data_IF_732261541492
#
_entry.id   IF_732261541492
#
_cell.length_a   1.000
_cell.length_b   1.000
_cell.length_c   1.000
_cell.angle_alpha   90.00
_cell.angle_beta   90.00
_cell.angle_gamma   90.00
#
_symmetry.space_group_name_H-M   'P 1'
#
loop_
_entity.id
_entity.type
_entity.pdbx_description
1 polymer ?
#
# COMPACT_ATOMS: atom_id res chain seq x y z
N UNK A 1 14.60 -0.99 -20.88
CA UNK A 1 14.12 -1.26 -20.44
C UNK A 1 13.43 -0.96 -20.15
N UNK A 2 14.00 -1.25 -20.32
CA UNK A 2 13.23 -1.22 -19.21
C UNK A 2 12.31 -1.55 -18.63
N UNK A 3 12.41 -1.60 -18.66
CA UNK A 3 11.81 -1.95 -18.16
C UNK A 3 11.04 -1.66 -17.40
N UNK A 4 10.50 -2.30 -16.99
CA UNK A 4 9.78 -2.33 -16.71
C UNK A 4 9.71 -1.64 -15.23
N UNK A 5 9.08 -0.95 -15.51
CA UNK A 5 8.83 0.20 -14.28
C UNK A 5 8.64 -0.45 -13.55
N UNK A 6 8.95 -0.74 -12.85
CA UNK A 6 8.26 -1.26 -11.53
C UNK A 6 8.76 0.04 -10.93
N UNK A 7 7.92 -0.30 -9.50
CA UNK A 7 7.36 1.31 -8.98
C UNK A 7 9.00 1.30 -8.98
N UNK A 8 9.45 1.39 -8.11
CA UNK A 8 10.55 1.94 -7.74
C UNK A 8 11.47 2.77 -8.91
N UNK A 9 11.28 2.46 -10.25
CA UNK A 9 11.63 3.03 -11.22
C UNK A 9 11.08 4.04 -11.49
N UNK A 10 9.43 4.40 -11.22
CA UNK A 10 8.95 5.17 -11.76
C UNK A 10 9.80 7.03 -12.08
N UNK A 11 9.38 7.65 -12.93
CA UNK A 11 9.92 8.29 -13.25
C UNK A 11 10.18 9.42 -12.00
N UNK A 12 10.54 11.03 -11.87
CA UNK A 12 10.31 11.37 -11.06
C UNK A 12 8.79 12.00 -11.01
N UNK A 13 7.75 12.16 -10.31
CA UNK A 13 6.75 12.85 -10.55
C UNK A 13 5.57 11.59 -10.89
N UNK A 14 6.43 10.42 -10.63
CA UNK A 14 5.15 9.16 -11.25
C UNK A 14 5.93 8.49 -10.18
N UNK A 15 5.97 8.87 -9.01
CA UNK A 15 5.89 7.93 -7.75
C UNK A 15 5.83 8.41 -6.38
N UNK A 16 5.38 7.85 -5.39
CA UNK A 16 4.94 7.99 -4.34
C UNK A 16 5.38 7.46 -3.37
N UNK A 17 6.34 8.39 -1.89
CA UNK A 17 6.66 7.63 -1.23
C UNK A 17 5.90 7.33 0.36
N UNK A 18 6.05 6.27 0.42
CA UNK A 18 4.96 5.82 1.91
C UNK A 18 5.74 5.27 2.36
N UNK A 19 5.08 4.86 4.02
CA UNK A 19 5.91 4.06 4.84
C UNK A 19 4.75 2.81 5.11
N UNK A 20 5.05 1.55 5.13
CA UNK A 20 4.37 0.82 5.52
C UNK A 20 4.99 0.05 6.51
N UNK A 21 4.05 -0.26 8.31
CA UNK A 21 4.45 -0.58 9.21
C UNK A 21 6.34 -0.29 9.60
N UNK A 22 6.56 1.11 9.39
CA UNK A 22 7.56 1.62 9.80
C UNK A 22 8.72 2.03 8.29
N UNK A 23 8.53 0.86 7.24
CA UNK A 23 9.25 0.94 6.36
C UNK A 23 9.13 1.83 5.15
N UNK A 24 9.79 2.63 4.41
CA UNK A 24 9.90 3.28 3.42
C UNK A 24 9.65 2.43 2.62
N UNK A 25 8.81 2.76 1.55
CA UNK A 25 8.01 1.95 0.39
C UNK A 25 7.84 3.30 -1.02
N UNK A 26 8.22 2.62 -2.25
CA UNK A 26 7.76 3.71 -2.92
C UNK A 26 6.94 2.75 -3.45
N UNK A 27 5.94 3.57 -3.97
CA UNK A 27 4.73 3.01 -5.43
C UNK A 27 4.75 4.07 -6.47
N UNK A 28 3.77 3.55 -7.61
CA UNK A 28 3.83 4.87 -8.39
C UNK A 28 2.42 5.57 -8.13
N UNK A 29 2.33 6.45 -9.07
CA UNK A 29 1.14 7.51 -8.53
C UNK A 29 -0.12 6.79 -9.14
N UNK A 30 -0.85 6.71 -8.18
CA UNK A 30 -2.38 6.28 -8.68
C UNK A 30 -2.18 5.06 -8.02
N UNK A 31 -1.33 4.20 -7.14
CA UNK A 31 -1.50 3.31 -6.91
C UNK A 31 -2.26 2.98 -5.47
N UNK A 32 -3.70 1.70 -5.40
CA UNK A 32 -4.40 1.81 -3.97
C UNK A 32 -3.91 1.10 -3.16
N UNK A 33 -4.44 1.34 -1.97
CA UNK A 33 -4.10 0.59 -0.86
C UNK A 33 -4.42 -1.12 -1.11
N UNK A 34 -5.50 -1.51 -2.04
CA UNK A 34 -5.68 -2.83 -2.71
C UNK A 34 -4.18 -3.33 -3.42
N UNK A 35 -4.06 -2.92 -4.50
CA UNK A 35 -2.95 -2.71 -5.08
C UNK A 35 -1.34 -3.08 -4.25
N UNK A 36 -1.59 -2.29 -3.63
CA UNK A 36 -0.22 -2.05 -1.86
C UNK A 36 -0.25 -3.83 -1.54
N UNK A 37 -1.30 -3.74 -1.55
CA UNK A 37 -1.22 -5.42 -0.64
C UNK A 37 -1.09 -6.29 -1.43
N UNK A 38 -1.43 -6.23 -2.91
CA UNK A 38 -0.97 -7.57 -3.55
C UNK A 38 0.44 -7.02 -3.89
N UNK A 39 1.32 -6.12 -3.59
CA UNK A 39 2.80 -6.08 -3.96
C UNK A 39 3.29 -6.93 -3.14
N UNK A 40 2.74 -6.52 -1.91
CA UNK A 40 3.32 -7.03 -0.65
C UNK A 40 3.15 -8.49 -0.38
N UNK A 41 2.47 -9.06 -1.19
CA UNK A 41 1.74 -10.35 -0.88
C UNK A 41 0.63 -11.05 -0.23
N UNK A 42 -0.37 -10.20 0.93
CA UNK A 42 -0.74 -10.26 1.24
C UNK A 42 -2.07 -10.42 0.97
N UNK A 43 -1.93 -11.87 1.32
CA UNK A 43 -3.24 -12.65 1.24
C UNK A 43 -3.96 -12.84 1.83
N UNK A 44 -3.83 -12.53 3.04
CA UNK A 44 -5.05 -12.67 3.92
C UNK A 44 -6.47 -11.86 3.95
N UNK A 45 -7.68 -12.85 4.21
CA UNK A 45 -8.71 -12.06 3.93
C UNK A 45 -8.94 -11.48 5.71
N UNK A 46 -8.41 -12.01 6.93
CA UNK A 46 -7.94 -10.76 7.90
C UNK A 46 -7.25 -9.96 8.02
N UNK A 47 -7.26 -8.93 7.44
CA UNK A 47 -5.99 -7.80 7.63
C UNK A 47 -6.96 -6.79 8.26
N UNK A 48 -6.63 -5.99 8.97
CA UNK A 48 -7.14 -4.65 9.18
C UNK A 48 -6.22 -2.96 8.77
N UNK A 49 -6.38 -2.66 8.10
CA UNK A 49 -5.58 -1.19 7.50
C UNK A 49 -5.66 0.11 7.83
N UNK A 50 -5.05 0.34 8.48
CA UNK A 50 -4.72 1.88 9.07
C UNK A 50 -3.99 2.65 7.94
N UNK A 51 -4.53 3.61 7.44
CA UNK A 51 -3.83 5.24 7.07
C UNK A 51 -4.02 6.45 7.77
N UNK A 52 -2.77 6.28 8.44
CA UNK A 52 -2.53 8.08 8.78
C UNK A 52 -3.08 7.63 10.22
N UNK A 53 -3.19 6.68 10.63
CA UNK A 53 -3.73 6.21 12.21
C UNK A 53 -5.76 6.23 11.23
N UNK A 54 -6.18 6.19 10.49
CA UNK A 54 -7.29 5.74 10.63
C UNK A 54 -7.68 4.47 9.92
N UNK A 55 -8.74 3.74 10.21
CA UNK A 55 -8.77 2.15 10.03
C UNK A 55 -9.28 2.66 8.62
N UNK A 56 -8.76 1.67 7.14
CA UNK A 56 -9.33 2.18 5.87
C UNK A 56 -10.54 0.62 5.52
N UNK A 57 -11.58 0.78 5.81
CA UNK A 57 -12.19 -0.23 5.58
C UNK A 57 -11.64 -1.24 4.50
N UNK A 58 -12.57 -2.57 4.66
CA UNK A 58 -11.50 -3.63 3.27
C UNK A 58 -12.77 -2.92 2.07
N UNK A 59 -13.72 -2.83 1.93
CA UNK A 59 -14.39 -2.12 0.70
C UNK A 59 -14.12 -0.85 0.19
N UNK A 60 -12.92 -0.42 0.57
CA UNK A 60 -12.75 0.95 0.52
C UNK A 60 -11.39 0.86 -0.22
N UNK A 61 -10.34 -0.39 0.28
CA UNK A 61 -8.73 -0.72 -0.35
C UNK A 61 -8.84 -0.12 -2.00
N UNK A 62 -9.68 -0.53 -2.49
CA UNK A 62 -9.73 -0.98 -3.60
C UNK A 62 -9.88 0.81 -4.39
N UNK A 63 -10.63 2.12 -3.78
CA UNK A 63 -10.55 3.01 -4.01
C UNK A 63 -9.45 4.17 -3.34
N UNK A 64 -8.93 3.62 -2.15
CA UNK A 64 -7.86 4.40 -1.65
C UNK A 64 -6.78 4.72 -2.31
N UNK A 65 -6.06 5.73 -2.51
CA UNK A 65 -5.10 5.90 -3.62
C UNK A 65 -4.44 6.29 -2.60
N UNK A 66 -3.47 5.85 -2.34
CA UNK A 66 -1.99 6.41 -1.93
C UNK A 66 -1.46 7.56 -2.19
N UNK A 67 -1.22 8.19 -0.94
CA UNK A 67 -0.55 10.25 -1.17
C UNK A 67 0.60 9.99 -0.77
N UNK A 68 1.45 11.19 -1.27
CA UNK A 68 2.96 11.09 -0.87
C UNK A 68 2.81 11.72 0.86
N UNK A 69 3.70 10.51 1.55
CA UNK A 69 3.67 10.54 2.93
C UNK A 69 2.47 9.70 3.78
N UNK A 70 2.06 8.97 3.24
CA UNK A 70 1.02 8.49 3.81
C UNK A 70 1.51 7.13 4.96
N UNK A 71 1.16 7.14 5.81
CA UNK A 71 1.77 6.45 6.90
C UNK A 71 0.86 4.72 7.08
N UNK A 72 0.65 3.75 6.38
CA UNK A 72 0.19 2.59 6.36
C UNK A 72 0.42 1.58 7.38
N UNK A 73 -0.34 1.14 8.41
CA UNK A 73 -0.44 -0.09 9.23
C UNK A 73 -0.97 -1.41 8.52
N UNK A 74 -0.48 -2.11 8.44
CA UNK A 74 -1.13 -3.20 8.08
C UNK A 74 -1.12 -4.57 8.98
N UNK A 75 -1.86 -4.82 9.66
CA UNK A 75 -2.01 -5.98 10.60
C UNK A 75 -2.97 -7.35 9.99
N UNK A 76 -2.17 -8.39 10.18
CA UNK A 76 -2.77 -9.66 10.16
C UNK A 76 -3.05 -10.14 10.82
N UNK A 77 -4.71 -10.05 10.82
CA UNK A 77 -5.51 -10.37 12.12
C UNK A 77 -5.33 -12.13 11.78
N UNK A 78 -4.38 -12.84 12.80
CA UNK A 78 -5.04 -14.23 12.95
C UNK A 78 -6.05 -14.81 13.83
N UNK A 79 -6.94 -15.18 12.93
CA UNK A 79 -7.88 -15.44 13.13
C UNK A 79 -7.81 -16.48 14.33
N UNK A 80 -8.37 -16.10 15.44
CA UNK A 80 -8.23 -16.54 16.59
C UNK A 80 -8.39 -18.15 16.26
N UNK A 81 -7.89 -18.52 15.78
CA UNK A 81 -8.57 -19.97 15.60
C UNK A 81 -8.61 -20.55 14.16
#
# INVERSE_FOLDING_TARGET
>A
MAARPGKGDAEKGDSVEITVNGDLQTVREGTTIAELLEELDVRSQYIAVECNLAIVPRNRHGSAVLQPGDRLEVVTLVGGG
#
